data_IF_275278958253
#
_entry.id   IF_275278958253
#
_cell.length_a   1.000
_cell.length_b   1.000
_cell.length_c   1.000
_cell.angle_alpha   90.00
_cell.angle_beta   90.00
_cell.angle_gamma   90.00
#
_symmetry.space_group_name_H-M   'P 1'
#
loop_
_entity.id
_entity.type
_entity.pdbx_description
1 polymer ?
#
# COMPACT_ATOMS: atom_id res chain seq x y z
N UNK A 1 -1.81 -32.73 38.60
CA UNK A 1 -1.44 -31.40 37.89
C UNK A 1 -0.51 -31.68 36.35
N UNK A 2 -1.34 -31.10 35.31
CA UNK A 2 -0.13 -31.18 33.89
C UNK A 2 0.44 -30.20 33.58
N UNK A 3 2.02 -30.23 33.75
CA UNK A 3 2.45 -28.06 33.69
C UNK A 3 2.66 -28.28 32.44
N UNK A 4 2.73 -27.66 31.85
CA UNK A 4 2.81 -27.24 30.10
C UNK A 4 4.45 -27.62 29.61
N UNK A 5 4.59 -28.51 28.64
CA UNK A 5 5.90 -28.26 28.18
C UNK A 5 5.72 -26.61 27.53
N UNK A 6 7.02 -26.33 27.82
CA UNK A 6 7.60 -24.99 26.83
C UNK A 6 8.22 -25.30 25.18
N UNK A 7 7.91 -24.90 24.07
CA UNK A 7 8.10 -24.89 23.19
C UNK A 7 9.65 -25.23 22.98
N UNK A 8 10.34 -25.81 21.85
CA UNK A 8 11.36 -25.73 21.33
C UNK A 8 12.16 -24.58 20.92
N UNK A 9 13.54 -23.79 21.22
CA UNK A 9 13.54 -23.02 20.66
C UNK A 9 14.25 -23.09 18.94
N UNK A 10 14.45 -24.14 18.70
CA UNK A 10 15.09 -24.80 17.59
C UNK A 10 13.66 -24.66 16.20
N UNK A 11 12.58 -24.48 16.88
CA UNK A 11 11.41 -24.23 15.83
C UNK A 11 11.42 -22.83 14.84
N UNK A 12 11.87 -22.88 14.04
CA UNK A 12 12.20 -21.53 12.87
C UNK A 12 10.82 -22.13 12.19
N UNK A 13 9.84 -21.27 12.76
CA UNK A 13 8.47 -20.48 11.84
C UNK A 13 8.90 -20.66 10.03
N UNK A 14 8.53 -21.54 9.65
CA UNK A 14 8.40 -21.86 8.50
C UNK A 14 7.92 -20.82 7.07
N UNK A 15 8.07 -20.08 6.73
CA UNK A 15 7.48 -18.65 5.83
C UNK A 15 6.19 -19.59 5.69
N UNK A 16 5.11 -19.09 5.71
CA UNK A 16 3.16 -19.40 4.90
C UNK A 16 3.41 -18.62 3.64
N UNK A 17 3.21 -19.01 2.57
CA UNK A 17 3.66 -18.07 1.47
C UNK A 17 1.66 -18.21 1.57
N UNK A 18 1.23 -17.50 0.50
CA UNK A 18 -0.18 -17.69 0.11
C UNK A 18 -0.49 -18.51 -1.27
N UNK A 19 -1.87 -19.17 -1.47
CA UNK A 19 -1.83 -19.33 -2.65
C UNK A 19 -1.53 -19.14 -4.07
N UNK A 20 -0.95 -17.79 -3.79
CA UNK A 20 -0.29 -17.21 -5.28
C UNK A 20 1.37 -17.17 -5.30
N UNK A 21 2.03 -18.05 -4.18
CA UNK A 21 3.16 -18.00 -4.31
C UNK A 21 4.08 -17.29 -3.70
N UNK A 22 3.36 -16.15 -3.23
CA UNK A 22 4.03 -14.64 -2.99
C UNK A 22 4.34 -15.08 -1.18
N UNK A 23 5.56 -14.61 -0.71
CA UNK A 23 6.07 -14.33 0.58
C UNK A 23 4.24 -13.40 1.34
N UNK A 24 4.27 -13.88 2.58
CA UNK A 24 3.05 -12.41 3.34
C UNK A 24 4.70 -11.66 3.79
N UNK A 25 3.66 -10.58 3.76
CA UNK A 25 4.50 -9.52 5.12
C UNK A 25 4.11 -10.71 6.28
N UNK A 26 5.62 -10.09 6.88
CA UNK A 26 5.93 -10.89 8.36
C UNK A 26 4.76 -10.66 9.33
N UNK A 27 3.98 -12.20 9.92
CA UNK A 27 2.49 -11.83 10.82
C UNK A 27 3.37 -10.39 11.84
N UNK A 28 1.96 -9.32 12.09
CA UNK A 28 2.12 -8.65 13.12
C UNK A 28 2.66 -9.85 14.31
N UNK A 29 3.75 -9.62 15.41
CA UNK A 29 3.94 -10.17 16.74
C UNK A 29 2.42 -10.07 17.77
N UNK A 30 2.10 -11.31 17.95
CA UNK A 30 0.78 -11.25 18.56
C UNK A 30 1.44 -10.88 19.97
N UNK A 31 1.11 -9.35 20.48
CA UNK A 31 1.88 -9.08 21.41
C UNK A 31 0.70 -10.28 22.58
N UNK A 32 1.17 -10.65 23.32
CA UNK A 32 1.03 -11.67 24.39
C UNK A 32 0.77 -10.43 25.20
N UNK A 33 -0.85 -10.48 25.71
CA UNK A 33 -1.47 -10.04 27.24
C UNK A 33 -0.53 -10.71 28.03
N UNK A 34 0.52 -10.40 28.67
CA UNK A 34 1.29 -10.90 29.73
C UNK A 34 1.66 -9.72 30.77
N UNK A 35 0.96 -9.60 31.55
CA UNK A 35 1.69 -9.55 32.58
C UNK A 35 2.58 -7.29 32.64
N UNK A 36 1.94 -6.57 32.35
CA UNK A 36 2.00 -4.83 33.01
C UNK A 36 2.74 -5.58 34.57
N UNK A 37 3.82 -5.66 34.88
CA UNK A 37 4.34 -5.74 36.36
C UNK A 37 5.05 -4.75 36.13
N UNK A 38 4.72 -2.83 36.28
CA UNK A 38 5.92 -2.08 36.59
C UNK A 38 7.33 -2.78 37.42
N UNK A 39 8.38 -2.40 37.20
CA UNK A 39 9.31 -2.41 37.98
C UNK A 39 9.76 -0.84 38.40
N UNK A 40 9.69 -0.62 40.08
CA UNK A 40 10.94 0.77 40.15
C UNK A 40 11.86 1.18 39.57
N UNK A 41 12.21 2.36 39.23
CA UNK A 41 13.18 2.65 39.32
C UNK A 41 13.88 3.03 40.31
N UNK A 42 14.95 2.91 41.33
CA UNK A 42 16.42 3.85 40.91
C UNK A 42 18.09 3.38 40.91
N UNK A 43 18.95 3.89 40.43
CA UNK A 43 20.23 4.02 40.21
C UNK A 43 21.08 3.34 39.60
N UNK A 44 22.17 4.32 39.13
CA UNK A 44 23.35 4.30 38.90
C UNK A 44 24.13 3.30 38.57
N UNK A 45 24.93 2.92 37.13
CA UNK A 45 26.31 2.75 37.05
C UNK A 45 26.35 2.67 35.51
N UNK A 46 27.75 3.76 35.43
CA UNK A 46 28.42 3.78 34.17
C UNK A 46 28.64 2.27 32.85
N UNK A 47 29.24 2.77 31.75
CA UNK A 47 30.02 2.30 30.69
C UNK A 47 30.17 0.78 30.25
N UNK A 48 29.35 1.04 29.01
CA UNK A 48 29.87 0.00 28.04
C UNK A 48 29.15 0.70 26.63
N UNK A 49 30.75 1.63 25.99
CA UNK A 49 30.10 2.15 24.18
C UNK A 49 30.62 0.83 23.75
N UNK A 50 29.52 0.71 22.95
CA UNK A 50 30.09 -0.47 21.77
C UNK A 50 29.24 0.08 20.16
N UNK A 51 30.23 0.64 19.65
CA UNK A 51 30.32 0.84 18.24
C UNK A 51 30.15 -0.06 17.90
N UNK A 52 28.44 -0.63 17.07
CA UNK A 52 28.52 -1.58 16.20
C UNK A 52 28.20 -0.79 15.33
N UNK A 53 29.51 -0.83 14.24
CA UNK A 53 29.27 -0.39 12.48
C UNK A 53 29.20 -1.42 11.91
N UNK A 54 27.71 -1.67 11.35
CA UNK A 54 27.05 -2.35 10.27
C UNK A 54 27.64 -2.55 8.96
N UNK A 55 28.87 -2.35 8.76
CA UNK A 55 29.16 -2.35 7.29
C UNK A 55 28.27 -3.00 6.93
N UNK A 56 26.84 -2.64 5.98
CA UNK A 56 26.73 -3.57 5.01
C UNK A 56 27.15 -3.82 3.18
N UNK A 57 27.88 -4.48 2.94
CA UNK A 57 27.98 -4.98 1.51
C UNK A 57 27.47 -5.78 1.07
N UNK A 58 26.97 -4.96 -0.43
CA UNK A 58 26.42 -4.92 -1.22
C UNK A 58 26.14 -5.85 -2.34
N UNK A 59 25.01 -6.71 -1.83
CA UNK A 59 24.49 -8.38 -2.81
C UNK A 59 24.57 -7.63 -4.59
N UNK A 60 25.55 -8.34 -5.05
CA UNK A 60 25.55 -8.37 -6.61
C UNK A 60 24.69 -9.31 -6.82
N UNK A 61 23.43 -8.43 -7.97
CA UNK A 61 22.31 -9.14 -8.88
C UNK A 61 22.84 -9.34 -10.16
N UNK A 62 22.98 -10.54 -10.41
CA UNK A 62 23.31 -11.76 -11.50
C UNK A 62 22.11 -11.22 -12.68
N UNK A 63 22.64 -10.83 -13.84
CA UNK A 63 21.26 -11.23 -15.38
C UNK A 63 21.29 -12.52 -15.15
N UNK A 64 19.99 -13.02 -15.44
CA UNK A 64 19.89 -14.37 -15.88
C UNK A 64 19.33 -14.13 -17.61
N UNK A 65 21.00 -14.52 -17.88
CA UNK A 65 20.87 -15.23 -19.45
C UNK A 65 19.94 -15.73 -19.97
N UNK A 66 18.62 -15.46 -20.79
CA UNK A 66 17.73 -15.89 -21.72
C UNK A 66 18.76 -16.35 -23.05
N UNK A 67 18.79 -17.27 -23.30
CA UNK A 67 19.01 -17.93 -24.53
C UNK A 67 18.62 -17.60 -25.86
N UNK A 68 19.32 -17.06 -26.32
CA UNK A 68 18.74 -16.81 -27.79
C UNK A 68 18.71 -18.18 -28.94
N UNK A 69 17.51 -18.86 -29.15
CA UNK A 69 17.41 -20.19 -29.74
C UNK A 69 17.46 -19.56 -31.33
N UNK A 70 17.90 -19.63 -32.15
CA UNK A 70 18.19 -18.81 -33.59
C UNK A 70 18.01 -19.75 -34.95
N UNK A 71 17.00 -20.39 -34.76
CA UNK A 71 16.66 -21.20 -36.09
C UNK A 71 15.10 -20.18 -36.90
N UNK A 72 15.27 -19.83 -37.77
CA UNK A 72 15.56 -19.52 -39.25
C UNK A 72 14.41 -21.10 -39.99
N UNK A 73 13.01 -20.18 -40.62
CA UNK A 73 12.49 -20.06 -41.63
C UNK A 73 12.56 -19.31 -41.76
N UNK A 74 12.53 -19.45 -43.47
CA UNK A 74 12.36 -18.15 -44.71
C UNK A 74 10.99 -18.56 -45.49
N UNK A 75 10.72 -17.83 -45.56
CA UNK A 75 9.57 -17.39 -46.99
C UNK A 75 7.91 -17.68 -47.20
N UNK A 76 7.53 -16.77 -47.46
CA UNK A 76 6.21 -17.09 -47.66
C UNK A 76 4.99 -15.66 -47.68
N UNK A 77 5.30 -14.98 -48.47
CA UNK A 77 4.00 -14.01 -48.98
C UNK A 77 3.41 -12.64 -48.71
N UNK A 78 3.38 -11.85 -49.35
CA UNK A 78 2.22 -10.74 -50.05
C UNK A 78 2.05 -10.01 -48.56
N UNK A 79 2.52 -8.69 -48.72
CA UNK A 79 1.38 -7.17 -48.87
C UNK A 79 0.12 -7.22 -48.43
N UNK A 80 0.29 -6.48 -47.47
CA UNK A 80 -0.69 -5.21 -47.15
C UNK A 80 -0.03 -3.98 -46.19
N UNK A 81 -0.13 -3.08 -47.06
CA UNK A 81 0.52 -1.80 -45.95
C UNK A 81 -0.80 -1.22 -45.66
N UNK A 82 -0.67 -1.55 -43.95
CA UNK A 82 -1.39 -1.01 -43.38
C UNK A 82 -0.99 0.01 -42.63
N UNK A 83 -1.17 1.44 -42.95
CA UNK A 83 -0.86 2.67 -42.09
C UNK A 83 -1.72 2.27 -40.74
N UNK A 84 -1.26 1.65 -39.82
CA UNK A 84 -1.52 2.06 -38.51
C UNK A 84 -0.93 2.84 -37.20
N UNK A 85 -1.66 3.89 -38.01
CA UNK A 85 -1.64 5.21 -37.29
C UNK A 85 -1.90 4.69 -35.76
N UNK A 86 -0.89 4.79 -35.09
CA UNK A 86 -0.99 4.49 -33.86
C UNK A 86 -2.29 5.33 -33.16
N UNK A 87 -3.55 4.57 -32.79
CA UNK A 87 -4.83 5.50 -32.02
C UNK A 87 -3.69 6.05 -30.88
N UNK A 88 -3.99 7.15 -31.03
CA UNK A 88 -3.53 8.22 -29.72
C UNK A 88 -4.48 7.33 -28.63
N UNK A 89 -4.36 6.86 -28.26
CA UNK A 89 -4.45 6.09 -26.31
C UNK A 89 -4.48 7.55 -25.94
N UNK A 90 -5.64 8.70 -25.89
CA UNK A 90 -5.81 9.28 -25.08
C UNK A 90 -5.36 8.23 -23.71
N UNK A 91 -4.36 9.34 -23.15
CA UNK A 91 -4.53 8.32 -21.71
C UNK A 91 -5.45 8.11 -21.34
N UNK A 92 -6.08 6.85 -20.86
CA UNK A 92 -7.58 6.61 -20.24
C UNK A 92 -7.02 6.93 -18.65
N UNK A 93 -7.87 7.96 -18.17
CA UNK A 93 -7.40 8.24 -16.77
C UNK A 93 -8.91 7.53 -15.61
N UNK A 94 -8.70 7.06 -14.69
CA UNK A 94 -9.87 6.35 -13.99
C UNK A 94 -9.35 7.45 -12.40
N UNK A 95 -10.94 7.50 -12.12
CA UNK A 95 -10.71 8.46 -11.17
C UNK A 95 -10.21 7.44 -9.23
N UNK A 96 -9.37 8.20 -8.75
CA UNK A 96 -9.41 7.27 -7.42
C UNK A 96 -9.84 8.12 -6.21
N UNK A 97 -10.98 7.25 -5.19
CA UNK A 97 -11.51 7.78 -4.14
C UNK A 97 -11.60 6.87 -3.02
N UNK A 98 -11.05 7.47 -2.16
CA UNK A 98 -11.00 7.24 -0.60
C UNK A 98 -12.81 7.41 -0.32
N UNK A 99 -13.07 5.55 0.30
CA UNK A 99 -14.08 5.40 0.31
C UNK A 99 -14.96 4.80 2.03
N UNK A 100 -15.50 5.10 2.74
CA UNK A 100 -15.81 4.98 3.86
C UNK A 100 -17.43 4.10 3.96
N UNK A 101 -17.31 2.79 4.69
CA UNK A 101 -18.78 1.77 4.91
C UNK A 101 -19.38 1.93 6.31
N UNK A 102 -20.60 2.58 6.78
CA UNK A 102 -21.03 2.47 8.06
C UNK A 102 -20.60 0.74 8.54
N UNK A 103 -19.81 0.64 9.37
CA UNK A 103 -19.87 -1.07 10.17
C UNK A 103 -20.17 -0.65 11.53
N UNK A 104 -20.41 -1.68 12.28
CA UNK A 104 -20.53 -2.11 13.85
C UNK A 104 -19.18 -3.29 13.77
N UNK A 105 -18.82 -2.93 14.92
CA UNK A 105 -18.54 -1.76 15.97
C UNK A 105 -17.54 -0.80 14.88
N UNK A 106 -16.90 -0.99 13.73
CA UNK A 106 -15.88 0.16 13.48
C UNK A 106 -16.69 0.25 11.76
N UNK A 107 -16.01 1.90 11.95
CA UNK A 107 -15.79 2.57 10.21
C UNK A 107 -14.57 1.33 9.56
N UNK A 108 -15.78 1.12 8.06
CA UNK A 108 -14.40 0.31 7.24
C UNK A 108 -14.01 1.19 6.28
N UNK A 109 -12.90 1.71 5.89
CA UNK A 109 -12.44 2.51 5.03
C UNK A 109 -11.74 1.92 3.98
N UNK A 110 -11.85 1.91 2.25
CA UNK A 110 -11.02 1.29 1.01
C UNK A 110 -10.53 2.17 0.82
N UNK A 111 -9.89 1.62 -0.69
CA UNK A 111 -9.29 2.74 -2.13
C UNK A 111 -10.50 2.16 -2.87
N UNK A 112 -11.20 3.10 -3.82
CA UNK A 112 -11.80 2.35 -4.97
C UNK A 112 -11.56 2.93 -6.01
N UNK A 113 -11.18 2.04 -6.94
CA UNK A 113 -11.00 2.53 -8.53
C UNK A 113 -11.73 2.72 -9.82
N UNK A 114 -12.44 3.54 -9.90
CA UNK A 114 -13.55 3.65 -11.17
C UNK A 114 -13.10 3.24 -12.41
N UNK A 115 -12.79 1.97 -12.99
CA UNK A 115 -12.48 1.46 -14.25
C UNK A 115 -13.48 2.01 -14.80
N UNK A 116 -14.62 1.61 -15.31
CA UNK A 116 -15.88 1.85 -16.24
C UNK A 116 -17.08 2.51 -15.57
N UNK A 117 -17.90 2.65 -16.60
CA UNK A 117 -19.48 3.30 -15.93
C UNK A 117 -19.95 2.14 -14.65
N UNK A 118 -20.03 1.08 -14.94
CA UNK A 118 -20.72 0.23 -14.56
C UNK A 118 -20.07 0.13 -12.69
N UNK A 119 -18.89 0.40 -12.78
CA UNK A 119 -18.13 -0.09 -11.81
C UNK A 119 -17.13 -0.16 -11.46
N UNK A 120 -15.93 -0.42 -10.69
CA UNK A 120 -14.58 -0.25 -10.35
C UNK A 120 -14.10 -1.71 -9.80
N UNK A 121 -13.03 -1.49 -9.14
CA UNK A 121 -12.31 -2.44 -7.84
C UNK A 121 -12.03 -1.27 -6.67
N UNK A 122 -12.25 -2.46 -5.84
CA UNK A 122 -12.14 -1.67 -4.40
C UNK A 122 -11.03 -2.76 -3.25
N UNK A 123 -10.24 -1.49 -3.29
CA UNK A 123 -8.32 -2.29 -2.32
C UNK A 123 -9.26 -1.75 -0.86
N UNK A 124 -9.01 -3.02 0.04
CA UNK A 124 -9.19 -2.77 1.16
C UNK A 124 -8.24 -4.13 2.07
N UNK A 125 -7.93 -3.46 3.57
CA UNK A 125 -7.95 -4.45 4.49
C UNK A 125 -9.33 -5.33 5.51
N UNK A 126 -9.26 -6.31 5.29
CA UNK A 126 -10.05 -7.26 5.93
C UNK A 126 -9.89 -7.95 6.94
N UNK A 127 -10.70 -7.47 8.06
CA UNK A 127 -9.82 -8.62 9.78
C UNK A 127 -10.49 -7.58 10.74
N UNK A 128 -9.67 -7.76 11.59
CA UNK A 128 -9.43 -6.85 13.25
C UNK A 128 -8.32 -7.05 13.87
N UNK A 129 -8.31 -6.92 14.62
CA UNK A 129 -6.88 -6.55 16.03
C UNK A 129 -6.46 -7.76 16.31
N UNK A 130 -7.45 -8.89 16.50
CA UNK A 130 -7.69 -10.08 16.99
C UNK A 130 -7.32 -10.63 15.73
N UNK A 131 -7.62 -11.24 14.98
CA UNK A 131 -7.43 -12.46 14.14
C UNK A 131 -6.67 -11.89 13.21
N UNK A 132 -6.24 -10.78 12.70
CA UNK A 132 -5.20 -9.68 12.36
C UNK A 132 -6.19 -9.16 11.21
N UNK A 133 -5.55 -8.50 10.10
CA UNK A 133 -6.11 -7.83 9.03
C UNK A 133 -5.47 -8.51 7.62
N UNK A 134 -6.00 -8.61 6.38
CA UNK A 134 -5.25 -8.94 5.61
C UNK A 134 -5.38 -8.21 4.20
N UNK A 135 -4.77 -8.08 3.30
CA UNK A 135 -5.23 -7.34 2.21
C UNK A 135 -6.34 -8.28 0.99
N UNK A 136 -7.22 -7.39 0.50
CA UNK A 136 -7.99 -7.79 -0.32
C UNK A 136 -8.27 -7.23 -1.85
N UNK A 137 -8.39 -8.06 -2.81
CA UNK A 137 -8.98 -6.61 -3.84
C UNK A 137 -10.70 -7.39 -4.47
N UNK A 138 -11.56 -6.42 -4.09
CA UNK A 138 -13.00 -6.73 -4.79
C UNK A 138 -13.71 -6.05 -5.95
N UNK A 139 -13.92 -6.68 -7.13
CA UNK A 139 -14.95 -5.78 -8.25
C UNK A 139 -15.96 -5.85 -7.58
N UNK A 140 -16.87 -4.09 -7.70
CA UNK A 140 -17.86 -3.65 -7.49
C UNK A 140 -18.64 -3.01 -7.98
N UNK A 141 -19.82 -3.19 -8.19
CA UNK A 141 -21.06 -2.47 -9.59
C UNK A 141 -21.40 -0.87 -8.71
N UNK A 142 -19.69 -0.41 -8.21
CA UNK A 142 -19.79 1.04 -7.37
C UNK A 142 -20.34 1.03 -6.17
N UNK A 143 -19.79 1.33 -4.97
CA UNK A 143 -19.57 1.34 -3.28
C UNK A 143 -20.93 2.10 -3.03
N UNK A 144 -21.35 3.16 -3.85
CA UNK A 144 -22.72 4.07 -3.10
C UNK A 144 -24.37 3.20 -3.50
N UNK A 145 -24.07 1.52 -4.23
CA UNK A 145 -25.24 0.61 -3.94
C UNK A 145 -25.32 -0.41 -3.15
N UNK A 146 -24.22 -0.18 -2.00
CA UNK A 146 -24.02 -0.63 -0.87
C UNK A 146 -24.94 0.01 0.11
N UNK A 147 -25.61 -0.62 1.08
CA UNK A 147 -26.64 -0.49 1.85
C UNK A 147 -25.85 -0.27 3.49
N UNK A 148 -24.25 -0.08 3.37
CA UNK A 148 -23.63 0.34 4.20
C UNK A 148 -22.50 1.33 3.59
N UNK A 149 -23.19 1.89 2.60
CA UNK A 149 -22.05 3.19 2.31
C UNK A 149 -22.17 4.40 3.15
N UNK A 150 -21.24 4.77 3.29
CA UNK A 150 -21.27 6.08 3.99
C UNK A 150 -20.85 6.93 3.11
N UNK A 151 -19.83 7.45 2.62
CA UNK A 151 -18.95 8.60 1.94
C UNK A 151 -18.14 8.18 0.53
N UNK A 152 -17.74 8.71 -0.20
CA UNK A 152 -16.84 9.01 -0.43
C UNK A 152 -15.54 10.22 -1.28
N UNK A 153 -14.27 10.29 -0.89
CA UNK A 153 -13.56 11.42 -1.26
C UNK A 153 -12.89 11.30 -2.77
N UNK A 154 -12.90 11.76 -3.36
CA UNK A 154 -12.50 12.02 -5.07
C UNK A 154 -10.72 12.61 -4.49
N UNK A 155 -9.80 11.25 -5.01
CA UNK A 155 -8.61 11.63 -4.11
C UNK A 155 -7.72 11.77 -5.44
N UNK A 156 -7.97 11.41 -6.54
CA UNK A 156 -7.07 11.67 -7.83
C UNK A 156 -7.33 11.08 -9.18
N UNK A 157 -6.48 11.00 -9.93
CA UNK A 157 -6.69 10.11 -11.37
C UNK A 157 -5.37 9.12 -11.26
N UNK A 158 -5.62 7.70 -11.94
CA UNK A 158 -4.22 6.92 -12.32
C UNK A 158 -4.41 7.06 -13.77
N UNK A 159 -3.66 6.56 -14.33
CA UNK A 159 -3.15 6.35 -15.92
C UNK A 159 -3.98 4.43 -16.03
N UNK A 160 -4.66 4.12 -17.12
CA UNK A 160 -4.99 2.89 -17.23
C UNK A 160 -3.53 2.14 -17.07
N UNK A 161 -2.53 2.41 -17.59
CA UNK A 161 -1.55 2.19 -17.92
C UNK A 161 -0.46 1.39 -16.51
N UNK A 162 -1.00 2.35 -15.58
CA UNK A 162 -0.63 2.49 -13.82
C UNK A 162 -1.30 1.08 -13.06
N UNK A 163 -2.74 1.21 -13.65
CA UNK A 163 -3.68 0.54 -12.93
C UNK A 163 -2.87 -0.65 -11.90
N UNK A 164 -1.93 -1.95 -12.83
CA UNK A 164 -1.17 -2.89 -12.09
C UNK A 164 -0.49 -2.37 -11.53
N UNK A 165 0.34 -1.39 -11.70
CA UNK A 165 1.11 -0.71 -10.51
C UNK A 165 0.48 -0.14 -9.04
N UNK A 166 -0.72 0.56 -9.39
CA UNK A 166 -1.57 0.55 -8.57
C UNK A 166 -2.25 -0.48 -7.69
N UNK A 167 -2.39 -1.90 -7.92
CA UNK A 167 -2.75 -2.98 -7.32
C UNK A 167 -1.15 -3.35 -6.57
N UNK A 168 -0.46 -3.39 -7.22
CA UNK A 168 0.81 -3.82 -6.97
C UNK A 168 1.48 -3.14 -5.69
N UNK A 169 1.12 -1.81 -5.78
CA UNK A 169 1.39 -1.08 -4.27
C UNK A 169 0.36 -1.21 -3.49
N UNK A 170 -0.29 -1.32 -3.78
CA UNK A 170 -1.66 -1.43 -2.91
C UNK A 170 -1.26 -2.70 -1.72
N UNK A 171 -1.39 -4.03 -2.29
CA UNK A 171 -1.08 -5.17 -1.85
C UNK A 171 0.30 -5.23 -1.00
N UNK A 172 0.85 -4.41 -1.65
CA UNK A 172 2.57 -4.30 -0.74
C UNK A 172 3.01 -3.79 0.47
N UNK A 173 1.79 -2.55 0.66
CA UNK A 173 1.77 -1.87 1.71
C UNK A 173 0.95 -2.84 3.26
N UNK A 174 1.97 -2.90 4.11
CA UNK A 174 1.49 -3.84 5.30
C UNK A 174 0.34 -3.07 5.81
N UNK A 175 -0.50 -4.68 6.10
CA UNK A 175 -1.64 -4.79 6.94
C UNK A 175 -1.23 -3.45 7.92
N UNK A 176 -2.57 -2.95 8.70
CA UNK A 176 -2.30 -2.24 10.31
C UNK A 176 -1.86 -3.36 11.09
N UNK A 177 -0.94 -2.67 12.02
CA UNK A 177 -1.12 -3.67 13.26
C UNK A 177 -0.58 -2.87 14.20
N UNK A 178 -0.43 -3.42 15.54
CA UNK A 178 -0.46 -2.39 16.73
C UNK A 178 0.94 -2.68 16.77
N UNK A 179 0.95 -0.84 17.69
CA UNK A 179 2.10 -0.72 17.91
C UNK A 179 2.18 -0.18 19.51
N UNK A 180 3.64 -0.13 20.16
CA UNK A 180 3.62 -0.24 21.55
C UNK A 180 4.29 1.02 21.32
N UNK A 181 3.85 1.88 21.95
CA UNK A 181 4.21 3.62 22.11
C UNK A 181 4.42 3.99 23.78
N UNK A 182 5.62 4.13 24.38
CA UNK A 182 5.51 4.71 25.30
C UNK A 182 4.70 3.27 26.74
N UNK A 183 4.50 1.85 26.38
CA UNK A 183 3.78 1.21 27.12
C UNK A 183 1.89 1.64 26.47
N UNK A 184 2.01 2.17 26.05
CA UNK A 184 0.28 1.80 25.52
C UNK A 184 0.45 1.40 23.85
N UNK A 185 -0.92 0.58 24.04
CA UNK A 185 -0.98 -0.36 22.57
C UNK A 185 -1.80 0.53 21.47
N UNK A 186 -0.96 1.59 20.69
CA UNK A 186 -1.57 1.98 19.27
C UNK A 186 -2.24 1.17 18.49
N UNK A 187 -3.43 0.93 18.59
CA UNK A 187 -4.48 0.16 17.54
C UNK A 187 -4.71 0.78 16.11
N UNK A 188 -3.75 0.29 15.15
CA UNK A 188 -4.05 1.06 14.05
C UNK A 188 -5.05 0.01 12.99
N UNK A 189 -5.94 0.42 12.14
CA UNK A 189 -7.15 0.22 11.46
C UNK A 189 -7.00 0.29 10.19
N UNK A 190 -7.99 0.13 9.20
CA UNK A 190 -8.13 0.08 7.73
C UNK A 190 -8.05 1.42 7.08
N UNK A 191 -8.08 2.37 8.37
CA UNK A 191 -7.99 4.01 7.93
C UNK A 191 -6.36 4.25 7.81
N UNK A 192 -5.65 4.01 8.78
CA UNK A 192 -4.16 3.77 8.57
C UNK A 192 -3.71 3.39 7.42
N UNK A 193 -4.23 1.72 7.06
CA UNK A 193 -3.90 1.36 5.88
C UNK A 193 -4.10 2.05 4.57
N UNK A 194 -4.97 2.76 4.29
CA UNK A 194 -5.72 3.73 3.68
C UNK A 194 -4.69 5.18 2.98
N UNK A 195 -4.36 5.71 4.25
CA UNK A 195 -3.77 6.34 4.42
C UNK A 195 -2.31 6.21 3.85
N UNK A 196 -1.08 5.44 4.62
CA UNK A 196 -0.43 4.86 4.18
C UNK A 196 -0.15 4.63 2.81
N UNK A 197 -1.34 3.52 2.02
CA UNK A 197 -1.30 3.38 0.80
C UNK A 197 -1.37 4.44 -0.38
N UNK A 198 -2.55 5.83 0.05
CA UNK A 198 -2.35 6.78 -1.05
C UNK A 198 -0.98 7.47 -0.82
N UNK A 199 -0.44 7.77 0.89
CA UNK A 199 1.41 8.46 0.86
C UNK A 199 2.10 7.19 -0.83
N UNK A 200 2.53 5.91 -0.46
CA UNK A 200 3.07 5.46 -1.10
C UNK A 200 2.69 5.66 -2.96
N UNK A 201 1.29 5.95 -3.35
CA UNK A 201 0.79 5.46 -4.54
C UNK A 201 1.13 7.26 -5.09
N UNK A 202 1.14 8.62 -4.72
CA UNK A 202 1.43 9.68 -4.81
C UNK A 202 3.23 9.78 -4.75
N UNK A 203 3.84 9.16 -3.73
CA UNK A 203 5.29 9.11 -4.02
C UNK A 203 5.75 8.50 -5.17
N UNK A 204 5.09 7.30 -5.34
CA UNK A 204 5.78 6.81 -6.96
C UNK A 204 4.79 7.68 -7.80
N UNK A 205 3.77 8.35 -7.95
CA UNK A 205 3.69 9.31 -9.13
C UNK A 205 2.70 8.60 -9.61
N UNK A 206 2.27 7.53 -9.05
CA UNK A 206 0.85 6.43 -9.57
C UNK A 206 -0.37 7.30 -9.77
N UNK A 207 -0.62 7.56 -8.31
CA UNK A 207 -1.85 9.12 -8.60
C UNK A 207 -1.53 10.03 -8.43
N UNK A 208 -2.18 10.86 -9.44
CA UNK A 208 -2.32 12.21 -9.95
C UNK A 208 -3.43 12.70 -9.23
N UNK A 209 -2.82 13.43 -7.78
CA UNK A 209 -3.53 13.97 -6.69
C UNK A 209 -4.46 15.29 -7.77
N UNK A 210 -5.74 15.38 -6.70
CA UNK A 210 -6.73 16.36 -6.98
C UNK A 210 -5.80 17.90 -6.94
N UNK A 211 -6.00 19.10 -7.65
CA UNK A 211 -4.96 19.93 -7.28
C UNK A 211 -5.87 20.45 -6.47
N UNK A 212 -5.02 20.82 -5.21
CA UNK A 212 -5.35 21.57 -3.78
C UNK A 212 -6.32 23.09 -4.22
N UNK A 213 -7.68 23.08 -3.79
CA UNK A 213 -8.06 24.84 -3.68
C UNK A 213 -7.32 25.45 -2.72
N UNK A 214 -6.62 26.15 -3.65
CA UNK A 214 -5.74 27.53 -2.60
C UNK A 214 -4.16 27.06 -3.12
N UNK A 215 -3.78 26.06 -4.04
CA UNK A 215 -2.39 26.27 -4.66
C UNK A 215 -2.24 27.61 -5.58
N UNK A 216 -2.99 28.30 -5.66
CA UNK A 216 -2.76 28.86 -6.93
C UNK A 216 -3.46 30.36 -6.64
N UNK A 217 -3.61 30.84 -5.93
CA UNK A 217 -3.30 32.08 -5.44
C UNK A 217 -1.85 32.81 -4.68
N UNK A 218 -0.80 32.70 -5.62
CA UNK A 218 -0.02 33.69 -5.66
C UNK A 218 -0.69 35.23 -5.28
N UNK A 219 -0.55 35.66 -4.24
CA UNK A 219 -0.91 36.57 -3.29
C UNK A 219 -0.17 38.03 -4.61
N UNK A 220 -0.74 38.80 -5.17
CA UNK A 220 -0.53 39.66 -5.99
C UNK A 220 0.62 40.10 -5.41
N UNK A 221 1.73 40.78 -5.70
CA UNK A 221 3.36 41.17 -5.07
C UNK A 221 2.91 42.70 -4.90
N UNK A 222 1.85 43.19 -3.71
CA UNK A 222 1.89 44.17 -3.34
C UNK A 222 3.07 45.04 -3.29
N UNK A 223 4.10 44.80 -3.32
CA UNK A 223 5.99 45.80 -3.70
C UNK A 223 5.81 45.98 -4.92
N UNK A 224 5.23 45.73 -6.04
CA UNK A 224 5.51 45.79 -7.44
C UNK A 224 4.26 46.82 -8.12
N UNK A 225 3.42 47.61 -6.92
CA UNK A 225 2.33 48.80 -7.10
C UNK A 225 3.56 49.79 -6.25
N UNK A 226 4.31 50.00 -7.58
CA UNK A 226 5.07 51.48 -7.19
C UNK A 226 4.64 52.20 -9.05
N UNK A 227 4.50 53.45 -9.07
CA UNK A 227 4.73 54.57 -10.21
C UNK A 227 3.58 54.08 -11.60
N UNK A 228 2.64 54.50 -11.64
CA UNK A 228 2.08 55.85 -12.11
C UNK A 228 1.50 56.99 -12.19
N UNK A 229 1.38 57.81 -12.16
CA UNK A 229 0.26 58.86 -11.57
C UNK A 229 1.31 60.36 -11.01
#
# INVERSE_FOLDING_TARGET
MVLPVAPNPKDKAAPIFGSDGHPFAKPCGRLRAGAYNAPHLPGHDVGAMLMITAVLRPIPIEPRRISHDRRRFQHGSAATSNTHLPCVRGMATHPVFSVSHKGLPAFHEAIYVETHEEGGYLYHVVGDNLSGYRYETKATNRPEKSKTFSKKYYKGTVSRDDLATLEAICRQVPPPCHELIGGVIFERDCRHWVFSAFEVLEREKVLKPKPKKGAGAQKPDLSKIVDCG
#
